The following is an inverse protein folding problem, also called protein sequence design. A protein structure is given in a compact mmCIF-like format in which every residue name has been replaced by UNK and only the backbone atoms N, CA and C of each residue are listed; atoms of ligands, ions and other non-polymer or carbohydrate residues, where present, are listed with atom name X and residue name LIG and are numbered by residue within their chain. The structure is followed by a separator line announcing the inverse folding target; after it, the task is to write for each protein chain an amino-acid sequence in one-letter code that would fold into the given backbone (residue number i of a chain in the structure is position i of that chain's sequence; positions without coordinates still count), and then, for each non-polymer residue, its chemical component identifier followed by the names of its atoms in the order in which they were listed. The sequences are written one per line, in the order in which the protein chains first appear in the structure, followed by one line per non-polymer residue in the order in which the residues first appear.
data_IF_970905988848
#
_entry.id   IF_970905988848
#
_cell.length_a   1.000
_cell.length_b   1.000
_cell.length_c   1.000
_cell.angle_alpha   90.00
_cell.angle_beta   90.00
_cell.angle_gamma   90.00
#
_symmetry.space_group_name_H-M   'P 1'
#
loop_
_entity.id
_entity.type
_entity.pdbx_description
1 polymer ?
#
# COMPACT_ATOMS: atom_id res chain seq x y z
N UNK A 1 11.48 -9.04 -2.26
CA UNK A 1 12.46 -10.07 -1.05
C UNK A 1 11.58 -9.31 0.05
N UNK A 2 11.95 -8.08 0.19
CA UNK A 2 11.18 -7.84 2.09
C UNK A 2 12.33 -7.65 2.78
N UNK A 3 13.28 -7.64 2.75
CA UNK A 3 14.63 -7.85 3.37
C UNK A 3 14.80 -6.57 4.35
N UNK A 4 14.31 -5.07 4.22
CA UNK A 4 13.83 -4.35 5.29
C UNK A 4 13.13 -4.52 5.78
N UNK A 5 11.56 -5.33 5.69
CA UNK A 5 10.46 -5.54 6.67
C UNK A 5 10.97 -6.92 7.21
N UNK A 6 12.01 -7.80 6.83
CA UNK A 6 12.25 -8.33 8.09
C UNK A 6 13.41 -8.36 9.28
N UNK A 7 13.84 -7.12 8.82
CA UNK A 7 14.94 -6.01 10.18
C UNK A 7 13.58 -5.59 10.65
N UNK A 8 12.40 -4.88 10.17
CA UNK A 8 11.20 -4.17 11.15
C UNK A 8 10.71 -5.33 11.75
N UNK A 9 10.24 -6.50 11.17
CA UNK A 9 9.44 -7.53 11.92
C UNK A 9 10.74 -8.21 12.87
N UNK A 10 12.15 -8.18 13.39
CA UNK A 10 12.69 -8.01 14.27
C UNK A 10 12.78 -6.45 15.40
N UNK A 11 12.65 -5.55 14.88
CA UNK A 11 12.26 -4.29 15.96
C UNK A 11 10.85 -4.38 16.51
N UNK A 12 9.81 -5.12 16.00
CA UNK A 12 8.79 -5.28 16.29
C UNK A 12 8.90 -6.19 17.64
N UNK A 13 9.27 -7.76 17.03
CA UNK A 13 9.41 -8.68 18.40
C UNK A 13 10.33 -8.55 19.04
N UNK A 14 11.95 -7.17 19.31
CA UNK A 14 12.53 -6.53 20.15
C UNK A 14 11.51 -6.23 20.90
N UNK A 15 10.22 -4.83 20.86
CA UNK A 15 9.47 -4.10 21.67
C UNK A 15 8.58 -5.11 22.32
N UNK A 16 8.24 -5.99 21.77
CA UNK A 16 7.06 -7.22 21.87
C UNK A 16 7.28 -7.73 23.18
N UNK A 17 9.08 -7.95 23.49
CA UNK A 17 9.86 -8.65 24.05
C UNK A 17 9.82 -9.74 24.06
N UNK A 18 9.52 -10.36 22.68
CA UNK A 18 9.40 -12.01 22.09
C UNK A 18 10.48 -12.18 21.53
N UNK A 19 12.06 -12.24 21.96
CA UNK A 19 13.04 -12.27 21.61
C UNK A 19 13.85 -13.05 22.53
N UNK A 20 14.96 -13.75 22.36
CA UNK A 20 16.04 -14.26 23.94
C UNK A 20 16.34 -13.03 25.14
N UNK A 21 16.72 -13.32 25.69
CA UNK A 21 16.68 -12.55 26.99
C UNK A 21 17.63 -11.20 26.41
N UNK A 22 19.13 -11.99 25.73
CA UNK A 22 20.22 -11.62 25.38
C UNK A 22 19.77 -9.74 24.36
N UNK A 23 18.31 -10.00 23.94
CA UNK A 23 17.65 -8.65 22.90
C UNK A 23 16.47 -8.22 23.38
N UNK A 24 16.40 -8.29 24.30
CA UNK A 24 14.55 -7.66 24.99
C UNK A 24 15.20 -6.22 25.10
N UNK A 25 16.29 -5.86 25.28
CA UNK A 25 16.90 -4.49 25.69
C UNK A 25 17.58 -3.66 24.48
N UNK A 26 17.95 -4.49 23.80
CA UNK A 26 18.34 -4.28 22.38
C UNK A 26 17.88 -2.64 21.81
N UNK A 27 18.32 -2.20 21.17
CA UNK A 27 17.99 -0.94 20.19
C UNK A 27 18.26 -1.07 18.72
N UNK A 28 17.30 -1.16 17.63
CA UNK A 28 17.46 -1.12 16.52
C UNK A 28 17.53 -0.29 15.73
N UNK A 29 19.32 0.23 15.64
CA UNK A 29 18.88 1.78 14.56
C UNK A 29 19.59 1.36 13.16
N UNK A 30 18.25 2.03 12.10
CA UNK A 30 19.05 1.76 10.44
C UNK A 30 19.87 3.06 10.33
N UNK A 31 21.03 3.00 9.53
CA UNK A 31 22.01 4.00 8.87
C UNK A 31 21.31 4.14 8.11
N UNK A 32 21.16 5.80 7.64
CA UNK A 32 20.76 6.44 6.60
C UNK A 32 22.52 7.10 5.75
N UNK A 33 22.36 6.01 5.31
CA UNK A 33 23.54 6.32 4.40
C UNK A 33 23.99 7.74 3.58
N UNK A 34 22.54 7.88 3.06
CA UNK A 34 21.99 9.31 1.85
C UNK A 34 22.22 10.42 2.26
N UNK A 35 21.66 10.11 4.22
CA UNK A 35 22.10 11.82 5.13
C UNK A 35 23.44 12.18 5.34
N UNK A 36 24.03 11.26 5.21
CA UNK A 36 25.44 10.83 5.76
C UNK A 36 25.99 11.81 4.47
N UNK A 37 25.66 11.29 3.37
CA UNK A 37 26.93 12.13 2.31
C UNK A 37 26.11 13.56 1.99
N UNK A 38 24.53 13.44 2.44
CA UNK A 38 24.48 14.92 2.09
C UNK A 38 24.76 15.98 2.97
N UNK A 39 25.11 17.20 2.67
CA UNK A 39 26.30 18.02 3.31
C UNK A 39 28.01 18.05 3.40
N UNK A 40 28.19 16.45 2.71
CA UNK A 40 29.71 16.50 3.02
C UNK A 40 30.07 16.92 1.66
N UNK A 41 31.31 18.25 2.14
CA UNK A 41 31.99 18.94 1.03
C UNK A 41 32.85 18.01 0.19
N UNK A 42 33.60 17.87 1.53
CA UNK A 42 35.16 16.17 0.80
C UNK A 42 34.64 14.65 1.24
N UNK A 43 35.40 13.82 0.55
CA UNK A 43 35.08 12.59 0.85
C UNK A 43 35.22 12.20 2.29
N UNK A 44 36.81 12.83 3.08
CA UNK A 44 37.30 12.51 4.15
C UNK A 44 36.05 12.98 5.10
N UNK A 45 35.01 14.11 4.88
CA UNK A 45 34.27 14.47 6.28
C UNK A 45 32.98 13.22 6.01
N UNK A 46 32.97 12.57 5.58
CA UNK A 46 31.57 11.61 5.21
C UNK A 46 32.29 10.19 5.87
N UNK A 47 33.70 10.07 5.50
CA UNK A 47 34.69 9.03 6.26
C UNK A 47 34.69 8.89 8.02
N UNK A 48 34.94 10.41 8.30
CA UNK A 48 35.20 11.00 9.68
C UNK A 48 33.69 10.73 10.15
N UNK A 49 32.25 11.29 9.62
CA UNK A 49 31.24 11.04 10.26
C UNK A 49 30.51 9.04 10.13
N UNK A 50 31.09 8.19 9.40
CA UNK A 50 30.82 6.97 9.56
C UNK A 50 31.83 6.21 10.59
N UNK A 51 32.95 6.80 10.97
CA UNK A 51 33.92 6.73 11.35
C UNK A 51 33.08 6.49 13.10
N UNK A 52 32.87 8.14 13.52
CA UNK A 52 31.85 8.57 14.85
C UNK A 52 30.58 7.98 14.98
N UNK A 53 30.21 7.37 14.06
CA UNK A 53 28.69 6.44 14.31
C UNK A 53 29.35 5.45 14.74
N UNK A 54 30.41 4.82 13.77
CA UNK A 54 30.62 3.32 14.44
C UNK A 54 31.56 2.95 15.86
N UNK A 55 32.03 3.95 15.95
CA UNK A 55 32.93 4.32 17.53
C UNK A 55 31.93 4.40 18.53
N UNK A 56 30.32 5.54 18.31
CA UNK A 56 29.88 5.18 19.29
C UNK A 56 28.70 4.09 19.14
N UNK A 57 28.35 3.45 18.31
CA UNK A 57 27.84 1.96 18.66
C UNK A 57 28.36 1.54 19.15
N UNK A 58 29.63 1.10 18.99
CA UNK A 58 30.96 0.29 19.05
C UNK A 58 30.98 0.36 20.54
N UNK A 59 30.74 1.49 21.35
CA UNK A 59 30.82 1.70 22.85
C UNK A 59 29.07 0.99 23.54
N UNK A 60 28.01 0.77 23.08
CA UNK A 60 26.88 0.42 23.12
C UNK A 60 26.75 -1.34 23.17
N UNK A 61 26.62 -2.26 23.91
CA UNK A 61 26.39 -3.44 24.30
C UNK A 61 24.60 -3.74 23.59
N UNK A 62 23.52 -2.34 23.86
CA UNK A 62 22.23 -2.71 23.63
C UNK A 62 22.43 -2.27 22.05
N UNK A 63 22.94 -2.22 20.84
CA UNK A 63 22.84 -1.47 19.66
C UNK A 63 22.93 -2.36 18.40
N UNK A 64 22.23 -2.26 17.96
CA UNK A 64 22.12 -3.47 16.32
C UNK A 64 22.03 -2.94 15.39
N UNK A 65 23.38 -2.13 14.48
CA UNK A 65 22.57 -1.03 13.73
C UNK A 65 22.50 -2.42 12.09
N UNK A 66 21.48 -1.88 11.66
CA UNK A 66 21.25 -1.68 10.16
C UNK A 66 21.57 -1.46 8.93
N UNK A 67 22.23 -2.26 8.15
CA UNK A 67 22.58 -1.29 7.00
C UNK A 67 22.17 -1.85 5.66
N UNK A 68 21.61 -0.76 5.35
CA UNK A 68 20.69 -1.06 4.07
C UNK A 68 21.81 -1.13 2.83
N UNK A 69 21.69 -1.59 1.85
CA UNK A 69 22.36 -1.73 0.91
C UNK A 69 24.42 -1.68 0.89
N UNK A 70 24.46 -2.62 2.10
CA UNK A 70 25.54 -2.65 2.70
C UNK A 70 27.11 -2.84 1.68
N UNK A 71 26.64 -3.08 0.74
CA UNK A 71 27.89 -3.64 -0.69
C UNK A 71 28.30 -2.20 -0.93
N UNK A 72 27.29 -0.77 -1.07
CA UNK A 72 27.89 0.57 -1.27
C UNK A 72 28.84 0.89 -0.05
N UNK A 73 29.14 0.70 0.93
CA UNK A 73 30.37 0.96 1.64
C UNK A 73 31.29 -0.06 1.82
N UNK A 74 31.37 -0.89 0.55
CA UNK A 74 32.51 -2.05 0.31
C UNK A 74 32.95 -1.49 -1.24
N UNK A 75 33.82 -0.41 -1.53
CA UNK A 75 34.27 -0.02 -2.97
C UNK A 75 34.74 -1.04 -3.51
N UNK A 76 33.89 -1.55 -4.67
CA UNK A 76 34.64 -2.09 -5.91
C UNK A 76 35.85 -1.27 -6.19
N UNK A 77 36.75 -1.87 -6.24
CA UNK A 77 38.10 -1.44 -6.34
C UNK A 77 38.43 -1.43 -8.19
N UNK A 78 37.64 -0.57 -8.60
CA UNK A 78 37.63 0.00 -10.00
C UNK A 78 37.35 1.25 -10.46
N UNK A 79 37.28 2.16 -10.38
CA UNK A 79 37.09 3.61 -11.05
C UNK A 79 36.13 4.43 -11.57
N UNK A 80 35.18 3.74 -10.52
CA UNK A 80 33.87 4.87 -10.36
C UNK A 80 33.90 5.29 -8.82
N UNK A 81 34.73 5.87 -8.20
CA UNK A 81 34.27 6.90 -7.05
C UNK A 81 33.68 6.25 -5.58
N UNK A 82 34.28 5.20 -5.41
CA UNK A 82 33.17 3.97 -4.43
C UNK A 82 33.76 4.60 -2.74
N UNK A 83 33.32 4.74 -1.74
CA UNK A 83 34.06 5.41 -0.71
C UNK A 83 34.15 4.03 -0.19
N UNK A 84 35.21 3.59 0.15
CA UNK A 84 35.65 2.15 0.80
C UNK A 84 35.56 2.75 2.36
N UNK A 85 34.13 3.02 2.70
CA UNK A 85 34.17 3.23 4.18
C UNK A 85 34.34 1.77 4.75
N UNK A 86 34.33 0.44 4.64
CA UNK A 86 34.71 -0.71 4.78
C UNK A 86 35.50 -0.59 5.95
N UNK A 87 37.17 -0.07 5.50
CA UNK A 87 37.84 -0.18 6.05
C UNK A 87 37.56 0.32 7.48
N UNK A 88 37.16 1.40 8.12
CA UNK A 88 36.73 1.62 9.08
C UNK A 88 35.58 0.89 9.89
N UNK A 89 35.11 0.05 9.45
CA UNK A 89 34.12 -0.85 10.13
C UNK A 89 34.57 -1.93 10.26
N UNK A 90 35.73 -2.54 9.63
CA UNK A 90 36.46 -4.10 9.85
C UNK A 90 37.07 -4.28 11.32
N UNK A 91 37.68 -3.13 12.31
CA UNK A 91 38.32 -3.52 13.01
C UNK A 91 37.46 -3.91 14.25
N UNK A 92 36.32 -2.89 14.15
CA UNK A 92 34.86 -3.45 15.11
C UNK A 92 34.31 -4.28 15.29
N UNK A 93 34.01 -4.89 13.97
CA UNK A 93 33.54 -6.35 13.26
C UNK A 93 34.09 -7.35 13.69
N UNK A 94 35.59 -7.14 13.75
CA UNK A 94 36.69 -8.03 13.84
C UNK A 94 36.86 -8.47 15.29
N UNK A 95 36.59 -7.38 16.09
CA UNK A 95 36.44 -7.76 17.71
C UNK A 95 35.47 -7.73 18.50
N UNK A 96 34.27 -7.90 17.24
CA UNK A 96 32.47 -7.80 18.04
C UNK A 96 32.17 -6.93 18.71
N UNK A 97 32.52 -5.90 18.73
CA UNK A 97 32.40 -4.95 19.16
C UNK A 97 30.83 -4.11 18.42
N UNK A 98 30.88 -4.17 17.25
CA UNK A 98 29.83 -3.71 16.87
C UNK A 98 28.47 -4.86 16.16
N UNK A 99 27.52 -4.98 16.47
CA UNK A 99 26.40 -5.91 16.00
C UNK A 99 25.78 -5.11 14.69
N UNK A 100 25.70 -5.77 13.58
CA UNK A 100 24.62 -5.10 12.81
C UNK A 100 24.34 -5.93 11.72
N UNK A 101 23.40 -6.19 11.32
CA UNK A 101 22.64 -6.31 10.02
C UNK A 101 22.82 -5.59 8.76
N UNK A 102 23.51 -6.41 8.09
CA UNK A 102 23.65 -5.90 6.17
C UNK A 102 22.07 -6.68 5.48
N UNK A 103 21.59 -5.61 4.66
CA UNK A 103 21.06 -6.14 3.31
C UNK A 103 21.62 -5.67 1.89
N UNK A 104 21.21 -6.53 0.79
CA UNK A 104 22.16 -6.73 -0.21
C UNK A 104 21.54 -7.61 -1.45
N UNK A 105 21.80 -7.27 -2.75
CA UNK A 105 21.42 -8.58 -3.73
C UNK A 105 22.63 -9.05 -3.47
N UNK A 106 22.18 -10.54 -4.01
CA UNK A 106 22.74 -12.09 -3.95
C UNK A 106 24.35 -11.30 -4.77
N UNK A 107 23.82 -10.66 -6.45
CA UNK A 107 25.08 -9.84 -7.02
C UNK A 107 26.05 -9.63 -6.19
N UNK A 108 25.65 -8.12 -5.59
CA UNK A 108 26.54 -7.40 -5.15
C UNK A 108 26.86 -7.89 -4.25
N UNK A 109 26.39 -9.19 -3.26
CA UNK A 109 27.41 -9.92 -1.99
C UNK A 109 28.41 -10.24 -2.58
N UNK A 110 28.06 -10.98 -4.08
CA UNK A 110 29.14 -11.97 -4.14
C UNK A 110 30.21 -10.70 -4.98
N UNK A 111 30.00 -9.88 -5.76
CA UNK A 111 30.87 -8.67 -6.48
C UNK A 111 31.95 -8.08 -5.62
N UNK A 112 30.89 -7.45 -4.20
CA UNK A 112 31.76 -6.80 -3.38
C UNK A 112 32.32 -7.52 -1.44
N UNK A 113 31.22 -8.20 -1.10
CA UNK A 113 31.41 -8.64 0.17
C UNK A 113 32.18 -10.00 0.18
N UNK A 114 31.45 -10.98 -0.62
CA UNK A 114 32.46 -11.93 -0.85
C UNK A 114 34.03 -12.02 -1.02
N UNK A 115 34.28 -11.32 -2.20
CA UNK A 115 35.55 -10.99 -2.40
C UNK A 115 36.54 -10.76 -0.90
N UNK A 116 35.81 -9.53 -0.22
CA UNK A 116 36.71 -9.27 1.01
C UNK A 116 36.71 -10.22 2.26
N UNK A 117 37.75 -11.13 2.11
CA UNK A 117 37.70 -12.21 3.43
C UNK A 117 37.66 -11.91 4.67
N UNK A 118 38.35 -10.25 4.48
CA UNK A 118 37.49 -9.77 5.79
C UNK A 118 36.06 -9.89 6.05
N UNK A 119 35.42 -9.66 5.66
CA UNK A 119 33.86 -8.98 5.85
C UNK A 119 33.23 -10.48 5.54
N UNK A 120 33.50 -11.20 4.30
CA UNK A 120 33.19 -12.64 4.07
C UNK A 120 33.09 -12.98 6.04
N UNK A 121 34.22 -13.09 6.39
CA UNK A 121 34.09 -14.22 7.58
C UNK A 121 33.24 -13.74 9.08
N UNK A 122 33.04 -12.35 8.63
CA UNK A 122 32.36 -11.97 10.42
C UNK A 122 30.64 -11.71 9.93
N UNK A 123 30.23 -11.92 8.54
CA UNK A 123 29.02 -11.97 8.22
C UNK A 123 28.17 -13.05 8.37
N UNK A 124 27.35 -13.61 8.57
CA UNK A 124 26.58 -14.82 8.16
C UNK A 124 25.83 -14.76 7.27
N UNK A 125 25.47 -15.44 6.27
CA UNK A 125 24.47 -15.64 5.13
C UNK A 125 23.29 -15.99 5.30
N UNK A 126 21.98 -15.24 5.45
CA UNK A 126 21.00 -15.04 5.31
C UNK A 126 20.35 -15.28 4.30
N UNK A 127 19.71 -16.15 3.60
CA UNK A 127 19.28 -15.85 2.13
C UNK A 127 17.45 -15.85 2.43
N UNK A 128 16.83 -14.39 1.74
CA UNK A 128 15.67 -13.98 1.92
C UNK A 128 15.19 -14.23 0.70
N UNK A 129 14.62 -15.26 0.11
CA UNK A 129 13.81 -15.98 -0.94
C UNK A 129 12.59 -15.11 -1.07
N UNK A 130 12.40 -14.56 -2.37
CA UNK A 130 10.52 -14.25 -2.83
C UNK A 130 9.59 -15.41 -2.48
N UNK A 131 8.51 -14.78 -1.29
CA UNK A 131 7.59 -15.37 -1.09
C UNK A 131 6.57 -16.61 -1.85
N UNK A 132 6.66 -17.63 -1.58
CA UNK A 132 5.50 -18.39 -2.58
C UNK A 132 4.05 -17.65 -2.26
N UNK A 133 2.91 -17.82 -2.86
CA UNK A 133 2.01 -17.53 -3.90
C UNK A 133 1.03 -17.56 -1.74
N UNK A 134 0.93 -18.66 -1.44
CA UNK A 134 0.32 -18.78 -0.16
C UNK A 134 0.73 -17.77 0.50
N UNK A 135 1.91 -17.89 1.07
CA UNK A 135 3.03 -16.67 1.91
C UNK A 135 2.03 -15.42 1.17
N UNK A 136 2.93 -14.96 -0.02
CA UNK A 136 2.32 -13.94 -1.00
C UNK A 136 0.58 -13.51 -0.13
N UNK A 137 -0.10 -14.38 -0.26
CA UNK A 137 -1.56 -14.08 0.13
C UNK A 137 -1.81 -14.08 1.06
N UNK A 138 -1.66 -14.63 2.33
CA UNK A 138 -1.38 -14.24 3.85
C UNK A 138 -0.79 -13.01 4.15
N UNK A 139 0.01 -12.49 3.21
CA UNK A 139 0.46 -11.00 3.54
C UNK A 139 0.02 -10.23 3.49
N UNK A 140 -0.77 -10.46 1.61
CA UNK A 140 -1.94 -9.22 1.54
C UNK A 140 -3.12 -9.52 2.31
N UNK A 141 -3.26 -10.50 3.10
CA UNK A 141 -4.69 -10.69 4.24
C UNK A 141 -4.56 -9.69 5.22
N UNK A 142 -3.08 -9.81 5.89
CA UNK A 142 -2.85 -9.37 7.04
C UNK A 142 -2.51 -7.48 6.77
N UNK A 143 -2.47 -7.24 5.58
CA UNK A 143 -2.14 -5.98 5.07
C UNK A 143 -3.73 -5.01 4.88
N UNK A 144 -4.21 -6.18 4.34
CA UNK A 144 -5.45 -5.61 3.33
C UNK A 144 -6.33 -4.08 4.78
N UNK A 145 -6.22 -4.81 5.71
CA UNK A 145 -7.00 -3.70 6.76
C UNK A 145 -6.21 -2.38 6.51
N UNK A 146 -5.73 -2.26 6.44
CA UNK A 146 -4.71 -0.45 6.27
C UNK A 146 -4.95 0.14 4.78
N UNK A 147 -5.00 -1.33 3.59
CA UNK A 147 -5.23 -0.07 2.62
C UNK A 147 -6.33 -0.20 2.13
N UNK A 148 -7.44 -0.85 2.78
CA UNK A 148 -9.02 -0.84 2.95
C UNK A 148 -9.06 0.71 3.55
N UNK A 149 -8.92 1.28 4.52
CA UNK A 149 -8.94 2.26 5.30
C UNK A 149 -8.46 3.55 4.99
N UNK A 150 -6.96 3.41 4.42
CA UNK A 150 -6.27 4.22 3.44
C UNK A 150 -6.84 4.87 1.83
N UNK A 151 -7.60 4.19 1.18
CA UNK A 151 -8.02 4.11 -0.01
C UNK A 151 -9.50 4.27 0.38
N UNK A 152 -10.31 3.91 1.79
CA UNK A 152 -11.60 3.98 1.73
C UNK A 152 -12.34 2.72 1.12
N UNK A 153 -11.77 1.90 0.39
CA UNK A 153 -12.63 0.88 -0.28
C UNK A 153 -12.05 -0.49 0.47
N UNK A 154 -13.05 -0.86 0.00
CA UNK A 154 -13.55 -2.64 0.71
C UNK A 154 -12.73 -3.29 -0.52
N UNK A 155 -11.75 -4.42 -0.02
CA UNK A 155 -11.01 -5.34 -1.32
C UNK A 155 -11.91 -6.89 -0.65
N UNK A 156 -12.11 -7.53 -2.01
CA UNK A 156 -12.69 -9.01 -2.03
C UNK A 156 -11.75 -9.98 -1.64
N UNK A 157 -11.69 -11.07 -1.37
CA UNK A 157 -10.79 -11.92 -1.37
C UNK A 157 -10.93 -12.67 -2.48
N UNK A 158 -11.25 -12.80 -3.53
CA UNK A 158 -11.02 -13.07 -4.87
C UNK A 158 -10.09 -12.04 -5.46
N UNK A 159 -9.97 -10.64 -4.90
CA UNK A 159 -10.09 -9.82 -5.64
C UNK A 159 -7.91 -10.19 -5.06
N UNK A 160 -7.55 -10.10 -3.66
CA UNK A 160 -6.27 -10.46 -3.47
C UNK A 160 -5.72 -11.94 -4.00
N UNK A 161 -6.38 -13.08 -3.95
CA UNK A 161 -6.13 -14.10 -4.90
C UNK A 161 -5.71 -13.82 -6.92
N UNK A 162 -6.43 -13.08 -7.16
CA UNK A 162 -6.27 -12.81 -8.58
C UNK A 162 -4.85 -11.62 -8.55
N UNK A 163 -4.84 -10.89 -7.38
CA UNK A 163 -3.40 -10.06 -7.41
C UNK A 163 -2.36 -11.10 -7.17
N UNK A 164 -2.34 -11.76 -6.33
CA UNK A 164 -1.26 -12.93 -6.62
C UNK A 164 -0.73 -13.51 -8.11
N UNK A 165 -1.98 -14.30 -8.11
CA UNK A 165 -1.95 -14.81 -9.63
C UNK A 165 -1.55 -14.44 -11.00
N UNK A 166 -2.38 -13.17 -10.86
CA UNK A 166 -2.03 -11.89 -12.42
C UNK A 166 -0.20 -11.70 -12.21
N UNK A 167 0.20 -11.35 -11.03
CA UNK A 167 1.05 -10.66 -10.95
C UNK A 167 2.50 -11.38 -11.44
N UNK A 168 1.91 -12.49 -10.43
CA UNK A 168 2.80 -13.68 -10.81
C UNK A 168 3.03 -14.20 -12.12
N UNK A 169 2.16 -13.97 -13.02
CA UNK A 169 2.31 -14.62 -14.86
C UNK A 169 2.68 -13.91 -15.42
N UNK A 170 2.26 -12.03 -15.28
CA UNK A 170 2.14 -11.16 -16.09
C UNK A 170 3.36 -10.20 -15.88
N UNK A 171 4.22 -10.17 -14.37
CA UNK A 171 4.99 -8.74 -13.87
C UNK A 171 5.88 -9.35 -13.91
N UNK A 172 6.72 -10.08 -15.20
CA UNK A 172 7.93 -10.52 -14.84
C UNK A 172 9.03 -9.56 -14.81
N UNK A 173 10.45 -9.28 -14.13
CA UNK A 173 11.17 -8.39 -13.67
C UNK A 173 10.50 -7.88 -12.40
N UNK A 174 10.16 -7.75 -11.87
CA UNK A 174 9.69 -7.63 -10.72
C UNK A 174 9.53 -9.07 -9.36
N UNK A 175 9.59 -8.56 -8.15
CA UNK A 175 10.02 -9.79 -7.06
C UNK A 175 8.47 -9.47 -5.80
N UNK A 176 7.98 -10.43 -5.43
CA UNK A 176 7.17 -10.29 -4.58
C UNK A 176 8.12 -10.40 -3.05
N UNK A 177 7.08 -9.85 -2.02
CA UNK A 177 5.81 -9.08 -2.05
C UNK A 177 5.38 -8.10 -2.76
N UNK A 178 6.56 -6.60 -3.21
CA UNK A 178 6.61 -5.66 -3.24
C UNK A 178 5.46 -5.77 -4.89
N UNK A 179 5.35 -6.64 -5.73
CA UNK A 179 4.66 -6.38 -7.18
C UNK A 179 3.17 -6.64 -6.92
N UNK A 180 3.00 -6.98 -5.96
CA UNK A 180 1.64 -7.73 -5.39
C UNK A 180 0.97 -6.56 -4.52
N UNK A 181 1.32 -6.15 -4.10
CA UNK A 181 1.03 -4.64 -2.92
C UNK A 181 0.85 -3.84 -3.68
N UNK A 182 1.75 -3.38 -4.68
CA UNK A 182 2.11 -2.01 -6.01
C UNK A 182 0.77 -2.34 -6.73
N UNK A 183 0.23 -3.42 -7.18
CA UNK A 183 -0.81 -3.81 -8.00
C UNK A 183 -2.37 -3.89 -7.20
N UNK A 184 -2.27 -4.03 -5.99
CA UNK A 184 -3.61 -4.10 -5.31
C UNK A 184 -3.66 -2.61 -4.78
N UNK A 185 -2.35 -1.34 -4.26
CA UNK A 185 -2.45 -0.18 -4.08
C UNK A 185 -3.02 0.75 -5.47
N UNK A 186 -2.26 0.28 -6.61
CA UNK A 186 -3.09 0.87 -7.33
C UNK A 186 -4.55 0.77 -7.68
N UNK A 187 -5.33 -0.13 -7.57
CA UNK A 187 -6.36 -0.51 -7.54
C UNK A 187 -7.31 -0.29 -6.92
N UNK A 188 -6.86 -0.04 -6.06
CA UNK A 188 -7.58 0.82 -4.63
C UNK A 188 -8.02 2.63 -4.86
N UNK A 189 -6.73 2.83 -5.25
CA UNK A 189 -6.54 4.39 -5.61
C UNK A 189 -7.10 4.72 -6.88
N UNK A 190 -7.55 3.65 -8.08
CA UNK A 190 -8.15 3.53 -8.39
C UNK A 190 -9.74 3.79 -8.64
N UNK A 191 -9.93 2.59 -7.96
CA UNK A 191 -11.75 2.36 -7.46
C UNK A 191 -12.43 3.98 -6.61
N UNK A 192 -10.76 3.90 -5.48
CA UNK A 192 -11.30 5.60 -5.21
C UNK A 192 -12.08 6.66 -5.42
N UNK A 193 -11.14 6.75 -6.89
CA UNK A 193 -10.56 7.69 -8.07
C UNK A 193 -12.19 7.34 -8.52
N UNK A 194 -12.89 6.21 -8.85
CA UNK A 194 -14.17 6.08 -9.82
C UNK A 194 -15.31 6.52 -9.01
N UNK A 195 -14.98 6.12 -7.50
CA UNK A 195 -16.24 6.43 -6.65
C UNK A 195 -16.61 7.71 -6.27
N UNK A 196 -15.32 8.73 -6.40
CA UNK A 196 -15.50 10.88 -6.81
C UNK A 196 -15.90 10.70 -7.91
N UNK A 197 -15.67 10.03 -8.93
CA UNK A 197 -16.01 10.58 -10.54
C UNK A 197 -17.74 10.00 -10.45
N UNK A 198 -18.17 11.31 -11.40
CA UNK A 198 -19.18 10.98 -12.07
C UNK A 198 -20.01 9.69 -12.12
N UNK A 199 -20.76 8.94 -12.45
CA UNK A 199 -20.97 7.69 -13.21
C UNK A 199 -21.33 8.11 -14.51
N UNK A 200 -21.29 7.04 -15.48
CA UNK A 200 -21.48 7.33 -16.99
C UNK A 200 -22.85 7.64 -17.32
N UNK A 201 -23.98 6.72 -16.47
CA UNK A 201 -24.75 6.71 -16.22
C UNK A 201 -25.84 8.34 -16.24
N UNK A 202 -25.25 8.95 -15.16
CA UNK A 202 -25.41 10.00 -15.11
C UNK A 202 -25.35 11.59 -16.04
N UNK A 203 -23.80 11.20 -16.66
CA UNK A 203 -23.18 12.02 -17.68
C UNK A 203 -23.63 11.98 -18.80
N UNK A 204 -23.98 10.67 -19.29
CA UNK A 204 -24.75 10.11 -20.71
C UNK A 204 -26.46 10.85 -21.02
N UNK A 205 -27.10 10.86 -19.30
CA UNK A 205 -28.40 11.76 -19.36
C UNK A 205 -28.39 12.88 -19.12
N UNK A 206 -27.00 13.99 -18.91
CA UNK A 206 -27.00 15.56 -18.64
C UNK A 206 -26.49 15.58 -19.98
N UNK A 207 -25.87 14.64 -21.19
CA UNK A 207 -25.59 15.04 -22.25
C UNK A 207 -26.62 15.29 -23.48
N UNK A 208 -27.89 13.81 -22.96
CA UNK A 208 -29.10 14.10 -23.45
C UNK A 208 -29.61 14.85 -23.51
N UNK A 209 -29.71 15.47 -22.13
CA UNK A 209 -30.86 16.96 -21.80
C UNK A 209 -30.16 18.14 -22.36
N UNK A 210 -29.07 18.02 -22.71
CA UNK A 210 -28.26 19.57 -22.92
C UNK A 210 -28.95 19.33 -24.24
N UNK A 211 -28.76 18.38 -24.88
CA UNK A 211 -29.20 17.92 -26.45
C UNK A 211 -30.57 18.51 -26.76
N UNK A 212 -31.42 18.24 -25.87
CA UNK A 212 -32.87 18.30 -25.84
C UNK A 212 -33.12 19.74 -26.10
N UNK A 213 -32.76 20.29 -24.88
CA UNK A 213 -32.97 22.07 -24.49
C UNK A 213 -32.50 22.48 -25.53
N UNK A 214 -31.11 22.39 -26.13
CA UNK A 214 -30.60 23.16 -27.33
C UNK A 214 -31.70 22.69 -28.20
N UNK A 215 -31.67 22.22 -28.63
CA UNK A 215 -32.74 21.78 -29.48
C UNK A 215 -34.41 22.70 -29.73
N UNK A 216 -34.73 22.71 -28.04
CA UNK A 216 -36.18 23.28 -27.72
C UNK A 216 -35.62 24.84 -28.06
N UNK A 217 -34.57 25.40 -27.45
CA UNK A 217 -34.18 27.07 -27.65
C UNK A 217 -34.15 27.23 -29.21
N UNK A 218 -33.43 26.41 -30.08
CA UNK A 218 -33.41 26.40 -31.49
C UNK A 218 -34.87 26.71 -32.26
N UNK A 219 -35.74 25.60 -31.45
CA UNK A 219 -37.61 25.92 -32.01
C UNK A 219 -38.12 27.04 -31.71
N UNK A 220 -37.79 27.59 -30.43
CA UNK A 220 -38.20 28.99 -29.91
C UNK A 220 -37.67 30.27 -30.95
N UNK A 221 -35.99 30.36 -30.95
CA UNK A 221 -35.67 31.36 -31.43
C UNK A 221 -36.07 31.21 -33.28
N UNK A 222 -36.12 30.35 -33.97
CA UNK A 222 -36.66 29.99 -35.03
C UNK A 222 -38.07 30.57 -35.43
N UNK A 223 -38.95 30.26 -34.39
CA UNK A 223 -40.52 30.53 -34.38
C UNK A 223 -41.19 29.78 -35.29
N UNK A 224 -40.41 28.31 -35.66
CA UNK A 224 -41.21 27.78 -37.15
C UNK A 224 -41.30 26.18 -35.93
N UNK A 225 -42.15 25.52 -36.11
CA UNK A 225 -42.38 24.60 -35.47
C UNK A 225 -42.94 24.21 -34.23
N UNK A 226 -43.79 22.90 -33.49
CA UNK A 226 -44.15 22.60 -32.22
C UNK A 226 -43.37 22.29 -31.63
N UNK A 227 -43.58 23.57 -30.02
CA UNK A 227 -42.15 22.95 -29.26
C UNK A 227 -42.98 22.01 -28.22
N UNK A 228 -43.76 21.51 -28.60
CA UNK A 228 -44.64 20.96 -27.57
C UNK A 228 -44.24 19.84 -26.98
N UNK A 229 -43.96 18.75 -28.21
CA UNK A 229 -42.85 17.52 -27.96
C UNK A 229 -41.95 17.73 -27.22
N UNK A 230 -41.46 18.55 -27.80
CA UNK A 230 -39.51 18.63 -27.37
C UNK A 230 -39.89 19.20 -25.95
N UNK A 231 -40.87 19.97 -25.42
CA UNK A 231 -40.71 20.24 -24.16
C UNK A 231 -41.03 19.27 -23.32
N UNK A 232 -42.13 18.47 -23.87
CA UNK A 232 -42.26 17.01 -23.28
C UNK A 232 -41.48 16.39 -22.70
N UNK A 233 -40.03 15.93 -23.86
CA UNK A 233 -39.13 14.76 -23.74
C UNK A 233 -37.92 15.66 -22.89
N UNK A 234 -37.78 17.05 -22.82
CA UNK A 234 -37.51 17.93 -22.21
C UNK A 234 -37.73 17.39 -20.45
N UNK A 235 -39.20 17.72 -19.92
CA UNK A 235 -39.65 17.13 -18.75
C UNK A 235 -39.69 15.84 -18.48
N UNK A 236 -39.22 15.18 -19.59
CA UNK A 236 -39.34 13.31 -19.20
C UNK A 236 -37.77 13.35 -18.75
N UNK A 237 -37.01 13.92 -18.83
CA UNK A 237 -35.36 13.50 -19.14
C UNK A 237 -34.67 14.19 -17.75
N UNK A 238 -35.64 15.45 -17.86
CA UNK A 238 -35.10 16.30 -16.56
C UNK A 238 -35.67 15.24 -15.56
N UNK A 239 -36.75 14.84 -15.36
CA UNK A 239 -37.37 13.96 -14.37
C UNK A 239 -36.22 12.44 -14.40
N UNK A 240 -36.09 11.63 -15.40
CA UNK A 240 -35.22 10.60 -15.00
C UNK A 240 -33.64 11.03 -14.48
N UNK A 241 -32.85 12.19 -15.14
CA UNK A 241 -32.01 12.36 -14.61
C UNK A 241 -31.64 13.07 -13.10
N UNK A 242 -33.40 13.54 -12.42
CA UNK A 242 -33.06 13.77 -11.18
C UNK A 242 -33.13 12.35 -10.59
N UNK A 243 -34.02 11.72 -10.69
CA UNK A 243 -33.93 10.38 -10.15
C UNK A 243 -32.28 9.43 -10.08
N UNK A 244 -31.75 9.57 -11.14
CA UNK A 244 -30.31 9.21 -11.40
C UNK A 244 -29.22 9.78 -10.84
N UNK A 245 -29.37 11.09 -10.31
CA UNK A 245 -28.85 12.33 -9.90
C UNK A 245 -29.14 11.81 -7.86
N UNK A 246 -29.86 11.93 -7.56
CA UNK A 246 -30.52 11.14 -6.16
C UNK A 246 -29.99 9.85 -5.39
N UNK A 247 -30.06 9.24 -6.67
CA UNK A 247 -30.11 7.44 -6.34
C UNK A 247 -28.06 7.87 -6.58
N UNK A 248 -27.21 8.40 -7.01
CA UNK A 248 -25.67 8.61 -7.00
C UNK A 248 -25.82 9.23 -6.24
N UNK A 249 -26.33 10.29 -5.45
CA UNK A 249 -26.33 10.88 -3.68
C UNK A 249 -26.23 10.22 -3.04
N UNK A 250 -27.48 9.70 -2.60
CA UNK A 250 -27.51 8.42 -2.08
C UNK A 250 -26.94 7.72 -1.56
N UNK A 251 -26.70 7.06 -2.50
CA UNK A 251 -24.87 5.99 -2.67
C UNK A 251 -24.03 6.34 -2.00
N UNK A 252 -23.48 7.92 -2.81
CA UNK A 252 -22.38 7.91 -2.25
C UNK A 252 -22.47 8.91 -1.03
N UNK A 253 -23.45 9.27 -0.18
CA UNK A 253 -23.55 9.91 1.11
C UNK A 253 -23.42 8.43 1.93
N UNK A 254 -23.92 7.01 1.62
CA UNK A 254 -23.86 6.27 2.84
C UNK A 254 -22.46 5.31 2.23
N UNK A 255 -21.90 5.74 0.86
CA UNK A 255 -20.27 4.85 1.03
C UNK A 255 -19.47 5.94 1.58
N UNK A 256 -19.57 7.41 1.49
CA UNK A 256 -18.81 8.31 2.25
C UNK A 256 -18.67 8.20 3.80
N UNK A 257 -20.08 7.88 4.26
CA UNK A 257 -20.23 7.51 5.87
C UNK A 257 -19.67 6.30 6.45
N UNK A 258 -19.31 5.16 5.32
CA UNK A 258 -19.03 4.48 5.31
C UNK A 258 -17.77 4.12 5.93
N UNK A 259 -16.49 4.94 4.98
CA UNK A 259 -15.32 5.15 4.81
C UNK A 259 -14.95 5.84 6.14
N UNK A 260 -15.69 7.02 6.20
CA UNK A 260 -15.89 7.37 7.86
C UNK A 260 -16.03 6.77 9.11
N UNK A 261 -16.76 6.02 9.02
CA UNK A 261 -16.89 5.21 10.24
C UNK A 261 -15.66 4.18 10.08
N UNK A 262 -15.21 3.15 9.06
CA UNK A 262 -14.38 2.31 9.16
C UNK A 262 -12.84 3.28 9.47
N UNK A 263 -12.92 4.79 9.05
CA UNK A 263 -11.41 4.98 9.64
C UNK A 263 -10.80 5.46 11.26
N UNK A 264 -12.76 6.12 11.73
CA UNK A 264 -12.78 6.16 12.77
C UNK A 264 -12.58 5.19 13.60
N UNK A 265 -13.11 3.89 13.51
CA UNK A 265 -12.86 2.16 14.31
C UNK A 265 -11.47 1.82 14.02
N UNK A 266 -10.56 2.46 12.54
CA UNK A 266 -8.90 2.04 13.03
C UNK A 266 -8.46 2.73 13.98
N UNK A 267 -8.78 4.33 14.12
CA UNK A 267 -8.24 4.88 14.73
C UNK A 267 -8.17 4.59 16.62
N UNK A 268 -9.40 4.16 16.48
CA UNK A 268 -10.04 3.73 17.80
C UNK A 268 -9.13 1.93 18.06
N UNK A 269 -9.10 1.23 17.39
CA UNK A 269 -8.50 0.06 17.27
C UNK A 269 -6.91 0.26 18.02
N UNK A 270 -6.45 1.40 17.45
CA UNK A 270 -5.01 1.82 17.73
C UNK A 270 -4.86 2.64 19.06
N UNK A 271 -6.06 3.14 19.36
CA UNK A 271 -5.64 3.87 20.64
C UNK A 271 -5.76 2.92 21.91
N UNK A 272 -7.01 1.71 21.18
CA UNK A 272 -7.06 0.80 22.37
C UNK A 272 -6.28 -0.09 22.53
N UNK A 273 -5.56 -0.47 21.44
CA UNK A 273 -4.27 -1.40 21.34
C UNK A 273 -3.30 -0.55 22.32
N UNK A 274 -2.29 0.55 22.43
CA UNK A 274 -2.33 1.75 22.65
C UNK A 274 -2.36 1.23 24.70
N UNK A 275 -3.42 1.96 24.99
CA UNK A 275 -3.93 1.87 26.13
C UNK A 275 -4.08 0.31 26.69
N UNK A 276 -3.85 -0.58 26.17
CA UNK A 276 -3.34 -2.10 26.57
C UNK A 276 -2.04 -2.30 27.36
N UNK A 277 -1.74 -1.90 25.67
CA UNK A 277 0.10 -2.18 26.56
C UNK A 277 0.77 -1.01 27.15
N UNK A 278 -0.07 -0.08 27.72
CA UNK A 278 0.25 0.64 29.03
C UNK A 278 -0.27 0.44 30.61
N UNK A 279 -1.40 -0.56 29.95
CA UNK A 279 -1.99 -1.09 31.20
C UNK A 279 -2.74 0.07 31.49
N UNK A 280 -3.32 1.00 30.86
CA UNK A 280 -4.91 1.75 31.52
C UNK A 280 -5.42 0.94 30.94
N UNK A 281 -6.35 0.52 31.67
CA UNK A 281 -7.42 -0.30 31.69
C UNK A 281 -8.86 0.26 31.42
N UNK A 282 -8.53 1.71 32.62
CA UNK A 282 -10.36 2.75 32.48
C UNK A 282 -10.03 3.09 30.73
N UNK A 283 -9.08 3.72 29.98
CA UNK A 283 -8.70 4.15 28.92
C UNK A 283 -9.22 2.84 27.60
N UNK A 284 -9.19 1.35 28.35
CA UNK A 284 -8.97 0.60 27.05
C UNK A 284 -10.38 0.35 27.52
N UNK A 285 -11.31 0.34 28.85
CA UNK A 285 -12.70 0.15 28.82
C UNK A 285 -13.63 0.37 28.32
N UNK A 286 -13.06 2.35 28.45
CA UNK A 286 -14.37 3.22 27.46
C UNK A 286 -13.93 3.48 25.96
N UNK A 287 -13.09 3.17 25.25
CA UNK A 287 -12.84 2.82 23.94
C UNK A 287 -13.21 1.58 23.83
N UNK A 288 -13.40 0.86 24.18
CA UNK A 288 -13.90 -0.47 23.84
C UNK A 288 -15.69 -0.72 24.09
N UNK A 289 -15.96 -0.29 24.90
CA UNK A 289 -17.74 -0.86 25.45
C UNK A 289 -18.20 0.85 25.07
N UNK A 290 -17.71 1.76 24.77
CA UNK A 290 -18.18 3.03 24.47
C UNK A 290 -17.50 3.13 22.96
N UNK A 291 -16.46 3.72 22.04
CA UNK A 291 -16.36 4.33 21.04
C UNK A 291 -16.54 3.44 19.64
N UNK A 292 -15.68 2.34 20.32
CA UNK A 292 -15.84 1.28 19.17
C UNK A 292 -17.38 0.17 18.80
N UNK A 293 -18.12 0.37 20.49
CA UNK A 293 -19.44 -0.26 19.80
C UNK A 293 -20.49 0.59 19.39
N UNK A 294 -20.12 1.50 20.01
CA UNK A 294 -20.78 2.76 18.53
C UNK A 294 -20.25 2.80 17.78
N UNK A 295 -19.45 2.76 17.03
CA UNK A 295 -18.99 2.89 15.62
C UNK A 295 -19.77 1.86 15.03
N UNK A 296 -19.51 0.44 16.00
CA UNK A 296 -19.68 -1.07 14.92
C UNK A 296 -21.07 -1.09 14.86
N UNK A 297 -22.41 -0.11 15.51
CA UNK A 297 -23.62 -0.13 15.44
C UNK A 297 -23.66 0.76 14.13
N UNK A 298 -23.13 1.81 13.96
CA UNK A 298 -23.21 3.10 12.76
C UNK A 298 -22.73 2.31 11.55
N UNK A 299 -21.86 1.57 11.55
CA UNK A 299 -21.10 0.41 10.35
C UNK A 299 -22.44 -0.16 10.29
N UNK A 300 -23.08 -1.04 10.83
CA UNK A 300 -24.04 -1.96 10.93
C UNK A 300 -25.27 -1.49 9.96
N UNK A 301 -25.83 -0.19 10.65
CA UNK A 301 -26.73 0.35 10.06
C UNK A 301 -26.23 0.85 8.47
N UNK A 302 -25.20 1.27 8.15
CA UNK A 302 -24.82 1.85 7.08
C UNK A 302 -24.49 1.02 5.88
N UNK A 303 -24.10 -0.92 6.56
CA UNK A 303 -24.10 -1.53 5.70
C UNK A 303 -25.55 -1.95 5.20
N UNK A 304 -26.41 -1.92 6.17
CA UNK A 304 -27.93 -2.34 5.75
C UNK A 304 -28.22 -1.63 4.53
N UNK A 305 -28.07 0.20 4.86
CA UNK A 305 -28.78 1.30 4.12
C UNK A 305 -27.88 0.51 2.41
N UNK A 306 -26.38 0.55 2.62
CA UNK A 306 -25.72 0.56 1.29
C UNK A 306 -26.68 -1.17 0.84
N UNK A 307 -26.51 -1.65 1.76
CA UNK A 307 -27.39 -3.46 0.70
C UNK A 307 -28.77 -3.21 0.19
N UNK A 308 -29.60 -2.31 0.91
CA UNK A 308 -30.67 -1.74 0.31
C UNK A 308 -30.79 -0.78 -1.05
N UNK A 309 -29.79 0.13 -1.16
CA UNK A 309 -29.34 1.05 -2.16
C UNK A 309 -28.99 -0.16 -3.30
N UNK A 310 -28.05 -1.09 -3.50
CA UNK A 310 -27.09 -1.76 -4.37
C UNK A 310 -28.18 -2.54 -4.60
N UNK A 311 -29.47 -3.02 -3.90
CA UNK A 311 -30.19 -4.23 -5.25
C UNK A 311 -30.83 -3.17 -5.78
N UNK A 312 -31.05 -2.36 -6.19
CA UNK A 312 -31.79 -1.11 -7.62
C UNK A 312 -30.25 -0.96 -8.66
N UNK A 313 -29.16 -1.92 -8.22
CA UNK A 313 -28.14 -1.46 -9.10
C UNK A 313 -26.80 -0.70 -8.90
N UNK A 314 -25.72 -0.77 -8.85
CA UNK A 314 -24.28 -0.44 -8.41
C UNK A 314 -24.26 0.87 -9.27
N UNK A 315 -24.42 1.79 -9.17
CA UNK A 315 -23.84 3.43 -9.46
C UNK A 315 -22.32 3.59 -8.98
N UNK A 316 -21.89 3.38 -7.52
CA UNK A 316 -20.46 3.64 -7.15
C UNK A 316 -19.54 2.53 -6.53
N UNK A 317 -18.57 2.12 -7.68
CA UNK A 317 -18.27 0.61 -6.92
C UNK A 317 -17.14 1.27 -5.84
N UNK A 318 -17.94 0.07 -4.92
CA UNK A 318 -17.28 0.05 -3.39
C UNK A 318 -16.20 -1.07 -3.27
N UNK A 319 -15.86 -1.69 -4.28
CA UNK A 319 -15.05 -2.80 -3.64
C UNK A 319 -14.18 -3.38 -4.71
N UNK A 320 -13.02 -3.47 -4.38
CA UNK A 320 -11.96 -3.93 -5.37
C UNK A 320 -11.93 -5.39 -5.84
N UNK A 321 -12.36 -5.71 -7.07
CA UNK A 321 -12.87 -6.93 -7.38
C UNK A 321 -11.28 -8.01 -8.38
N UNK A 322 -11.72 -9.04 -8.83
CA UNK A 322 -10.91 -9.56 -9.77
C UNK A 322 -10.69 -8.99 -10.83
N UNK A 323 -11.54 -8.34 -11.70
CA UNK A 323 -11.36 -7.22 -12.52
C UNK A 323 -10.69 -6.21 -12.48
N UNK A 324 -10.59 -5.34 -11.23
CA UNK A 324 -10.02 -4.44 -11.45
C UNK A 324 -8.77 -4.52 -11.40
N UNK A 325 -8.14 -5.50 -10.47
CA UNK A 325 -6.79 -6.28 -10.50
C UNK A 325 -6.46 -6.41 -12.28
N UNK A 326 -7.28 -7.18 -12.83
CA UNK A 326 -7.01 -7.54 -14.26
C UNK A 326 -7.05 -6.60 -14.64
N UNK A 327 -7.35 -5.40 -14.33
CA UNK A 327 -6.93 -3.93 -15.29
C UNK A 327 -5.59 -3.66 -15.20
N UNK A 328 -6.09 -3.51 -13.94
CA UNK A 328 -4.24 -3.11 -13.76
C UNK A 328 -2.81 -3.37 -14.20
N UNK A 329 -3.06 -4.82 -13.76
CA UNK A 329 -2.24 -5.82 -14.69
C UNK A 329 -2.27 -5.94 -16.14
N UNK A 330 -3.06 -5.72 -16.91
CA UNK A 330 -3.15 -5.25 -18.41
C UNK A 330 -2.61 -4.11 -18.59
N UNK A 331 -3.05 -3.45 -18.25
CA UNK A 331 -2.08 -1.82 -18.80
C UNK A 331 -0.62 -2.16 -17.72
N UNK A 332 -0.08 -2.55 -16.82
CA UNK A 332 1.43 -2.85 -16.59
C UNK A 332 2.18 -3.77 -17.65
N UNK A 333 1.27 -4.58 -18.09
CA UNK A 333 1.97 -5.68 -18.84
C UNK A 333 1.62 -5.68 -20.11
N UNK A 334 0.80 -4.14 -20.73
CA UNK A 334 0.88 -4.26 -21.83
C UNK A 334 0.13 -5.09 -22.87
N UNK A 335 -0.71 -5.63 -21.88
CA UNK A 335 -1.83 -7.06 -22.46
C UNK A 335 -3.59 -6.50 -22.40
N UNK A 336 -3.86 -6.75 -23.40
CA UNK A 336 -5.23 -6.23 -23.56
C UNK A 336 -6.11 -7.06 -22.34
N UNK A 337 -6.73 -6.27 -21.55
CA UNK A 337 -7.60 -7.06 -20.77
C UNK A 337 -8.15 -8.08 -20.99
N UNK A 338 -9.36 -8.49 -22.52
CA UNK A 338 -10.08 -9.60 -23.00
C UNK A 338 -8.99 -10.76 -23.24
N UNK A 339 -7.67 -10.42 -23.66
CA UNK A 339 -7.10 -11.49 -23.58
C UNK A 339 -6.15 -12.16 -22.12
N UNK A 340 -6.19 -11.62 -20.98
CA UNK A 340 -5.93 -11.89 -19.97
C UNK A 340 -7.05 -12.51 -19.31
N UNK A 341 -8.45 -12.08 -19.69
CA UNK A 341 -9.24 -12.96 -18.48
C UNK A 341 -10.12 -14.09 -19.55
N UNK A 342 -9.47 -14.23 -20.94
CA UNK A 342 -9.76 -15.81 -21.56
C UNK A 342 -8.82 -16.60 -21.17
N UNK A 343 -7.76 -16.08 -20.85
CA UNK A 343 -6.95 -17.15 -20.54
C UNK A 343 -7.25 -17.69 -19.01
N UNK A 344 -7.64 -17.08 -18.33
CA UNK A 344 -8.11 -17.43 -16.62
C UNK A 344 -9.00 -18.42 -17.41
N UNK A 345 -10.23 -18.21 -18.02
CA UNK A 345 -11.64 -18.78 -18.45
C UNK A 345 -10.80 -20.12 -19.01
N UNK A 346 -9.70 -20.36 -19.83
CA UNK A 346 -9.94 -21.54 -20.38
C UNK A 346 -9.08 -22.83 -19.50
N UNK A 347 -8.28 -22.04 -18.12
CA UNK A 347 -7.94 -23.04 -17.71
C UNK A 347 -8.40 -23.89 -16.59
N UNK A 348 -9.83 -22.92 -16.02
CA UNK A 348 -10.54 -23.47 -14.91
C UNK A 348 -11.49 -24.52 -16.25
N UNK A 349 -11.53 -24.83 -16.86
CA UNK A 349 -11.92 -25.80 -17.95
C UNK A 349 -11.16 -26.79 -18.22
#
# INVERSE_FOLDING_TARGET
TGKTAVVEGLALRIVAGDVPESLKKCRLLALDLTGLVAGAKYRGEFEERIKAVADEVSALDDVILFLDEIHTLVGAGGNAGGMDAANILKPALARGELRCVGATTFDEYRESIEKDGALARRFARIVCDEPDDEMTLAMLRGAKGRYEAHHGVAITEEALQATVKMARRHLRGRFFPDKAFDVLDESAARLRMQREAKPNVVDEKERALMRLRTRLEGIKASGEGDVAPVEKQVKAAEAELAEVMGRWTEEKTVADGLVATRKAIAEKKAELEAAENTGDVAKAAEVRYGSLKFLGEQEADLVKRQEAITKKGVMVPQEVRATDIAGVVARRAGIPISRMMESERERLL
#
